data_IF_524753838218
#
_entry.id   IF_524753838218
#
_cell.length_a   1.000
_cell.length_b   1.000
_cell.length_c   1.000
_cell.angle_alpha   90.00
_cell.angle_beta   90.00
_cell.angle_gamma   90.00
#
_symmetry.space_group_name_H-M   'P 1'
#
loop_
_entity.id
_entity.type
_entity.pdbx_description
1 polymer ?
#
# COMPACT_ATOMS: atom_id res chain seq x y z
N UNK A 1 15.72 41.29 -14.43
CA UNK A 1 16.79 40.36 -13.54
C UNK A 1 16.44 39.13 -14.03
N UNK A 2 17.03 38.26 -15.00
CA UNK A 2 16.22 37.33 -15.29
C UNK A 2 16.97 35.88 -14.48
N UNK A 3 16.35 34.95 -14.22
CA UNK A 3 16.75 33.55 -13.88
C UNK A 3 15.87 32.78 -14.63
N UNK A 4 16.96 31.87 -15.10
CA UNK A 4 16.16 31.15 -16.16
C UNK A 4 16.07 29.60 -15.40
N UNK A 5 14.57 28.95 -15.32
CA UNK A 5 14.11 27.43 -15.29
C UNK A 5 14.58 26.95 -16.15
N UNK A 6 15.56 26.51 -16.31
CA UNK A 6 15.63 25.09 -17.28
C UNK A 6 14.78 23.87 -16.66
N UNK A 7 13.36 23.94 -17.27
CA UNK A 7 12.22 22.60 -17.02
C UNK A 7 12.83 21.42 -18.52
N UNK A 8 13.33 20.63 -17.75
CA UNK A 8 13.81 19.45 -18.34
C UNK A 8 13.11 18.06 -18.36
N UNK A 9 12.15 18.63 -19.52
CA UNK A 9 10.38 17.68 -19.74
C UNK A 9 11.11 16.44 -20.48
N UNK A 10 11.14 15.53 -19.34
CA UNK A 10 11.25 14.14 -19.75
C UNK A 10 10.22 13.26 -20.92
N UNK A 11 10.14 13.68 -21.98
CA UNK A 11 8.68 12.75 -22.98
C UNK A 11 9.43 11.41 -22.80
N UNK A 12 8.29 10.93 -22.58
CA UNK A 12 8.28 9.56 -22.32
C UNK A 12 8.51 8.75 -23.55
N UNK A 13 9.52 8.21 -23.74
CA UNK A 13 10.06 7.99 -24.99
C UNK A 13 9.54 6.68 -26.00
N UNK A 14 8.35 6.65 -26.48
CA UNK A 14 7.53 5.62 -27.14
C UNK A 14 8.62 4.28 -27.38
N UNK A 15 8.18 3.10 -27.12
CA UNK A 15 9.04 2.10 -27.59
C UNK A 15 8.32 2.36 -29.36
N UNK A 16 9.35 1.84 -29.97
CA UNK A 16 9.71 1.98 -31.35
C UNK A 16 8.29 0.98 -32.20
N UNK A 17 7.43 1.40 -32.63
CA UNK A 17 6.47 0.40 -33.21
C UNK A 17 7.16 -0.66 -34.02
N UNK A 18 6.96 -1.75 -32.71
CA UNK A 18 7.05 -3.09 -33.40
C UNK A 18 7.65 -3.86 -32.47
N UNK A 19 8.16 -3.43 -31.82
CA UNK A 19 9.07 -4.20 -29.97
C UNK A 19 7.51 -4.51 -29.44
N UNK A 20 7.28 -5.97 -29.95
CA UNK A 20 6.30 -6.63 -29.34
C UNK A 20 6.82 -7.40 -28.20
N UNK A 21 6.49 -7.05 -26.69
CA UNK A 21 6.88 -7.96 -25.56
C UNK A 21 6.50 -9.36 -25.44
N UNK A 22 5.14 -9.27 -26.51
CA UNK A 22 4.97 -10.89 -26.56
C UNK A 22 5.73 -11.69 -27.09
N UNK A 23 6.66 -11.64 -27.72
CA UNK A 23 7.57 -12.20 -28.78
C UNK A 23 8.71 -12.78 -27.60
N UNK A 24 9.10 -12.28 -26.84
CA UNK A 24 9.64 -12.76 -25.41
C UNK A 24 8.94 -14.06 -25.04
N UNK A 25 7.82 -14.64 -25.14
CA UNK A 25 7.05 -15.85 -24.80
C UNK A 25 7.65 -16.73 -25.38
N UNK A 26 8.61 -17.60 -24.93
CA UNK A 26 8.86 -19.02 -25.04
C UNK A 26 7.56 -19.38 -25.42
N UNK A 27 7.53 -20.40 -26.77
CA UNK A 27 6.02 -20.77 -26.82
C UNK A 27 5.77 -22.24 -26.03
N UNK A 28 4.23 -22.11 -25.89
CA UNK A 28 3.80 -23.16 -24.90
C UNK A 28 4.70 -24.42 -24.79
N UNK A 29 5.15 -25.11 -26.10
CA UNK A 29 5.93 -26.87 -26.20
C UNK A 29 7.15 -26.37 -25.29
N UNK A 30 7.72 -25.62 -24.81
CA UNK A 30 8.82 -25.35 -24.28
C UNK A 30 8.47 -25.48 -22.66
N UNK A 31 7.72 -24.79 -22.19
CA UNK A 31 7.15 -24.50 -20.90
C UNK A 31 7.16 -26.28 -19.37
N UNK A 32 7.60 -26.92 -20.31
CA UNK A 32 7.69 -28.09 -19.49
C UNK A 32 9.57 -28.27 -19.39
N UNK A 33 10.08 -27.67 -18.71
CA UNK A 33 11.10 -28.03 -18.04
C UNK A 33 10.58 -27.61 -16.48
N UNK A 34 10.57 -28.29 -15.82
CA UNK A 34 10.60 -28.07 -14.03
C UNK A 34 11.97 -27.85 -13.57
N UNK A 35 12.22 -26.66 -14.21
CA UNK A 35 14.27 -26.18 -13.71
C UNK A 35 13.95 -25.65 -12.12
N UNK A 36 13.61 -26.62 -11.26
CA UNK A 36 14.14 -26.64 -9.68
C UNK A 36 15.77 -26.68 -9.51
N UNK A 37 16.48 -25.51 -9.97
CA UNK A 37 17.54 -24.95 -9.08
C UNK A 37 19.01 -26.20 -9.39
N UNK A 38 18.93 -26.69 -10.55
CA UNK A 38 19.91 -27.35 -10.68
C UNK A 38 20.11 -27.30 -12.64
N UNK A 39 21.41 -27.49 -12.94
CA UNK A 39 21.82 -27.46 -14.23
C UNK A 39 21.85 -28.93 -14.46
N UNK A 40 21.06 -29.22 -15.73
CA UNK A 40 20.58 -29.97 -16.81
C UNK A 40 21.93 -31.13 -16.93
N UNK A 41 22.10 -32.40 -17.07
CA UNK A 41 22.98 -33.04 -17.84
C UNK A 41 23.39 -32.67 -19.23
N UNK A 42 23.93 -32.64 -19.36
CA UNK A 42 25.02 -32.72 -20.96
C UNK A 42 25.08 -33.70 -21.66
N UNK A 43 23.59 -34.42 -22.52
CA UNK A 43 24.31 -35.68 -23.06
C UNK A 43 23.75 -35.75 -24.47
N UNK A 44 23.66 -34.35 -25.00
CA UNK A 44 23.03 -34.10 -26.88
C UNK A 44 24.14 -33.64 -27.34
N UNK A 45 24.48 -34.09 -28.71
CA UNK A 45 25.35 -34.04 -29.97
C UNK A 45 25.14 -33.03 -30.46
N UNK A 46 26.14 -32.01 -30.76
CA UNK A 46 26.08 -31.03 -31.76
C UNK A 46 25.48 -31.39 -33.27
N UNK A 47 24.51 -30.98 -33.41
CA UNK A 47 24.05 -31.05 -34.78
C UNK A 47 25.15 -29.66 -35.71
N UNK A 48 26.63 -30.07 -36.06
CA UNK A 48 27.35 -29.26 -37.00
C UNK A 48 26.73 -28.73 -38.09
N UNK A 49 26.04 -29.47 -38.95
CA UNK A 49 25.52 -28.83 -40.32
C UNK A 49 24.61 -27.78 -39.72
N UNK A 50 23.86 -28.00 -38.87
CA UNK A 50 23.03 -26.66 -38.46
C UNK A 50 23.84 -25.23 -37.60
N UNK A 51 24.77 -25.77 -36.98
CA UNK A 51 25.50 -24.73 -36.48
C UNK A 51 26.43 -24.10 -37.93
N UNK A 52 26.94 -25.04 -38.90
CA UNK A 52 27.53 -24.35 -40.11
C UNK A 52 26.73 -23.43 -41.17
N UNK A 53 25.67 -23.81 -40.84
CA UNK A 53 24.51 -23.10 -41.72
C UNK A 53 24.18 -21.34 -41.23
N UNK A 54 24.97 -21.18 -40.16
CA UNK A 54 24.43 -19.95 -38.96
C UNK A 54 24.98 -18.53 -39.47
N UNK A 55 24.47 -17.49 -39.66
CA UNK A 55 25.75 -16.63 -39.76
C UNK A 55 25.80 -16.00 -38.58
N UNK A 56 27.08 -16.13 -38.40
CA UNK A 56 26.73 -15.53 -36.90
C UNK A 56 27.03 -13.43 -36.85
N UNK A 57 27.51 -13.45 -37.93
CA UNK A 57 28.01 -12.22 -38.01
C UNK A 57 26.39 -11.53 -38.48
N UNK A 58 25.49 -11.86 -38.85
CA UNK A 58 24.63 -11.70 -39.54
C UNK A 58 23.65 -11.51 -38.03
N UNK A 59 23.39 -12.48 -37.58
CA UNK A 59 22.86 -12.39 -35.87
C UNK A 59 22.82 -10.94 -35.27
N UNK A 60 24.16 -10.88 -34.88
CA UNK A 60 25.01 -10.07 -34.28
C UNK A 60 24.61 -8.58 -35.15
N UNK A 61 24.11 -8.40 -36.35
CA UNK A 61 24.06 -7.07 -36.70
C UNK A 61 22.76 -6.85 -36.62
N UNK A 62 21.98 -7.79 -37.24
CA UNK A 62 20.22 -7.51 -37.22
C UNK A 62 19.58 -8.00 -35.89
N UNK A 63 20.11 -8.69 -34.38
CA UNK A 63 19.74 -9.09 -33.17
C UNK A 63 18.87 -10.13 -33.67
N UNK A 64 19.25 -11.06 -34.78
CA UNK A 64 18.23 -12.11 -34.93
C UNK A 64 17.71 -13.36 -33.58
N UNK A 65 17.11 -12.93 -33.12
CA UNK A 65 17.10 -13.59 -31.71
C UNK A 65 16.09 -14.82 -31.94
N UNK A 66 15.64 -14.98 -33.09
CA UNK A 66 14.99 -16.12 -33.82
C UNK A 66 15.82 -17.21 -33.83
N UNK A 67 16.79 -17.10 -34.95
CA UNK A 67 17.76 -18.47 -35.32
C UNK A 67 18.89 -18.21 -34.21
N UNK A 68 19.18 -17.68 -32.82
CA UNK A 68 19.99 -17.92 -31.82
C UNK A 68 18.99 -18.35 -30.91
N UNK A 69 17.54 -18.42 -30.67
CA UNK A 69 16.86 -19.37 -29.58
C UNK A 69 16.79 -20.61 -30.42
N UNK A 70 16.17 -20.73 -31.90
CA UNK A 70 16.13 -22.39 -32.68
C UNK A 70 17.72 -23.00 -32.32
N UNK A 71 18.92 -22.33 -32.10
CA UNK A 71 20.22 -23.60 -31.78
C UNK A 71 20.56 -22.90 -30.26
N UNK A 72 19.93 -22.97 -29.50
CA UNK A 72 19.97 -22.73 -27.96
C UNK A 72 20.35 -23.57 -27.04
N UNK A 73 19.31 -24.86 -27.66
CA UNK A 73 19.35 -26.20 -26.78
C UNK A 73 20.42 -26.72 -27.40
N UNK A 74 21.03 -26.72 -28.43
CA UNK A 74 22.13 -26.98 -29.17
C UNK A 74 23.40 -26.83 -28.73
N UNK A 75 23.57 -25.49 -28.27
CA UNK A 75 24.77 -25.04 -27.39
C UNK A 75 25.00 -25.08 -26.12
N UNK A 76 23.56 -25.08 -25.30
CA UNK A 76 23.45 -25.31 -24.02
C UNK A 76 23.53 -26.76 -23.14
N UNK A 77 23.21 -27.59 -24.05
CA UNK A 77 22.99 -28.77 -23.59
C UNK A 77 23.71 -30.11 -24.08
N UNK A 78 24.67 -29.75 -25.14
CA UNK A 78 25.66 -30.44 -25.61
C UNK A 78 27.09 -30.94 -24.82
N UNK A 79 27.54 -31.81 -25.37
CA UNK A 79 28.33 -32.39 -24.42
C UNK A 79 29.70 -32.09 -25.30
N UNK A 80 30.35 -31.17 -24.92
CA UNK A 80 31.21 -30.73 -25.51
C UNK A 80 32.73 -31.26 -25.46
N UNK A 81 32.70 -32.46 -24.60
CA UNK A 81 34.04 -33.31 -24.38
C UNK A 81 33.85 -34.35 -24.97
N UNK A 82 32.37 -34.62 -25.33
CA UNK A 82 32.43 -36.03 -26.53
C UNK A 82 32.49 -35.54 -27.91
N UNK A 83 32.27 -34.17 -28.31
CA UNK A 83 32.52 -33.33 -29.75
C UNK A 83 34.00 -32.61 -30.07
N UNK A 84 34.99 -32.59 -29.27
CA UNK A 84 36.13 -31.81 -29.05
C UNK A 84 37.22 -33.37 -29.11
N UNK A 85 38.34 -33.05 -29.91
CA UNK A 85 39.25 -34.18 -29.90
C UNK A 85 40.60 -33.26 -29.16
N UNK A 86 40.40 -33.63 -28.01
CA UNK A 86 41.83 -33.31 -26.79
C UNK A 86 43.05 -32.89 -26.86
N UNK A 87 43.27 -33.55 -28.22
CA UNK A 87 44.86 -33.79 -28.43
C UNK A 87 45.10 -32.49 -29.90
N UNK A 88 44.02 -32.42 -29.99
CA UNK A 88 44.04 -31.06 -30.99
C UNK A 88 43.62 -29.47 -30.52
N UNK A 89 43.12 -29.84 -29.69
CA UNK A 89 42.23 -28.29 -29.10
C UNK A 89 42.82 -28.05 -27.69
N UNK A 90 43.10 -26.69 -27.18
CA UNK A 90 43.88 -26.39 -26.23
C UNK A 90 42.31 -26.64 -25.38
N UNK A 91 42.62 -27.34 -23.91
CA UNK A 91 41.99 -27.66 -22.55
C UNK A 91 41.01 -26.47 -21.92
N UNK A 92 41.49 -25.43 -22.42
CA UNK A 92 40.98 -23.69 -21.71
C UNK A 92 40.01 -23.54 -22.60
N UNK A 93 39.90 -24.29 -23.60
CA UNK A 93 38.60 -24.20 -24.66
C UNK A 93 37.69 -24.15 -24.21
N UNK A 94 37.80 -25.74 -23.39
CA UNK A 94 36.64 -26.68 -23.62
C UNK A 94 36.23 -26.44 -22.07
N UNK A 95 37.20 -25.55 -21.24
CA UNK A 95 36.30 -24.88 -19.82
C UNK A 95 35.48 -23.94 -19.73
N UNK A 96 36.22 -22.83 -21.57
CA UNK A 96 35.42 -21.54 -21.40
C UNK A 96 34.41 -22.15 -22.04
N UNK A 97 34.10 -22.86 -22.51
CA UNK A 97 32.65 -23.02 -23.51
C UNK A 97 31.97 -23.83 -22.13
N UNK A 98 32.01 -24.83 -21.55
CA UNK A 98 31.86 -25.23 -20.42
C UNK A 98 31.08 -23.69 -19.18
N UNK A 99 31.54 -23.19 -19.25
CA UNK A 99 31.69 -21.44 -18.65
C UNK A 99 30.61 -21.18 -19.26
N UNK A 100 30.23 -20.74 -20.51
CA UNK A 100 29.54 -19.89 -21.58
C UNK A 100 28.41 -20.86 -20.94
N UNK A 101 28.29 -21.81 -21.17
CA UNK A 101 27.16 -23.19 -21.26
C UNK A 101 26.32 -22.64 -19.22
N UNK A 102 27.05 -23.01 -18.48
CA UNK A 102 26.92 -22.35 -17.61
C UNK A 102 25.75 -20.97 -16.74
N UNK A 103 26.61 -19.94 -17.80
CA UNK A 103 26.18 -19.00 -18.13
C UNK A 103 25.02 -18.48 -18.59
N UNK A 104 24.76 -19.31 -19.46
CA UNK A 104 23.15 -18.97 -20.52
C UNK A 104 22.41 -19.90 -19.51
N UNK A 105 22.77 -21.31 -19.11
CA UNK A 105 21.94 -21.52 -18.27
C UNK A 105 21.54 -21.37 -17.31
N UNK A 106 22.29 -20.41 -16.22
CA UNK A 106 22.11 -19.17 -14.72
C UNK A 106 20.98 -18.09 -15.55
N UNK A 107 21.43 -17.70 -16.75
CA UNK A 107 20.35 -16.49 -17.20
C UNK A 107 19.25 -17.17 -17.58
N UNK A 108 18.97 -18.23 -18.62
CA UNK A 108 17.54 -18.92 -18.64
C UNK A 108 16.87 -19.04 -17.35
N UNK A 109 17.60 -19.57 -16.18
CA UNK A 109 16.92 -19.46 -14.91
C UNK A 109 16.22 -18.39 -14.58
N UNK A 110 16.99 -17.36 -14.40
CA UNK A 110 17.07 -16.22 -14.25
C UNK A 110 15.41 -15.26 -14.99
N UNK A 111 15.45 -15.70 -16.19
CA UNK A 111 14.54 -14.98 -17.14
C UNK A 111 12.88 -16.33 -16.66
N UNK A 112 13.19 -17.05 -16.90
CA UNK A 112 11.96 -18.04 -16.19
C UNK A 112 11.57 -17.29 -14.73
N UNK A 113 12.77 -17.44 -13.64
CA UNK A 113 11.97 -16.74 -12.21
C UNK A 113 11.60 -15.37 -12.68
N UNK A 114 11.81 -14.50 -13.36
CA UNK A 114 11.49 -13.13 -13.58
C UNK A 114 10.33 -13.31 -14.16
N UNK A 115 9.56 -14.30 -15.47
CA UNK A 115 8.56 -14.24 -16.39
C UNK A 115 7.48 -14.88 -14.93
N UNK A 116 7.98 -15.73 -13.96
CA UNK A 116 6.66 -16.70 -13.01
C UNK A 116 6.46 -15.27 -11.95
N UNK A 117 7.62 -14.35 -11.45
CA UNK A 117 7.25 -13.24 -10.95
C UNK A 117 6.06 -12.38 -11.25
N UNK A 118 6.66 -12.17 -12.51
CA UNK A 118 5.74 -10.99 -13.20
C UNK A 118 4.62 -11.55 -13.57
N UNK A 119 4.34 -13.17 -13.48
CA UNK A 119 2.93 -13.75 -13.83
C UNK A 119 2.24 -13.22 -12.36
N UNK A 120 2.87 -13.75 -11.68
CA UNK A 120 2.39 -13.60 -10.02
C UNK A 120 1.49 -11.99 -9.63
N UNK A 121 2.81 -11.25 -10.31
CA UNK A 121 2.13 -9.49 -9.70
C UNK A 121 1.47 -9.35 -10.67
N UNK A 122 0.92 -9.46 -11.93
CA UNK A 122 -0.02 -9.46 -12.87
C UNK A 122 -1.15 -9.80 -12.39
N UNK A 123 -1.36 -11.09 -11.93
CA UNK A 123 -2.38 -12.12 -11.34
C UNK A 123 -2.92 -11.18 -10.04
N UNK A 124 -1.83 -10.63 -9.21
CA UNK A 124 -2.06 -9.94 -7.90
C UNK A 124 -2.86 -8.81 -8.28
N UNK A 125 -2.11 -7.88 -8.86
CA UNK A 125 -2.74 -6.25 -9.40
C UNK A 125 -3.98 -6.64 -9.54
N UNK A 126 -4.36 -7.71 -11.01
CA UNK A 126 -5.91 -7.70 -11.16
C UNK A 126 -6.73 -8.26 -10.37
N UNK A 127 -6.44 -8.96 -8.83
CA UNK A 127 -7.33 -9.09 -7.91
C UNK A 127 -7.60 -7.84 -7.44
N UNK A 128 -6.75 -6.92 -6.77
CA UNK A 128 -6.60 -5.81 -6.37
C UNK A 128 -7.51 -4.87 -7.10
N UNK A 129 -7.08 -4.71 -8.78
CA UNK A 129 -7.77 -3.82 -8.81
C UNK A 129 -9.78 -4.04 -9.16
N UNK A 130 -10.08 -5.33 -9.32
CA UNK A 130 -11.14 -6.23 -8.91
C UNK A 130 -12.44 -6.11 -7.43
N UNK A 131 -11.20 -5.85 -6.25
CA UNK A 131 -11.25 -5.99 -4.55
C UNK A 131 -11.46 -4.27 -4.74
N UNK A 132 -10.65 -3.71 -5.10
CA UNK A 132 -11.37 -2.00 -5.36
C UNK A 132 -12.16 -1.80 -5.93
N UNK A 133 -12.85 -2.44 -6.98
CA UNK A 133 -13.98 -1.75 -8.06
C UNK A 133 -15.15 -2.14 -7.20
N UNK A 134 -15.18 -3.34 -6.77
CA UNK A 134 -15.78 -4.22 -5.78
C UNK A 134 -16.20 -3.18 -4.85
N UNK A 135 -15.20 -2.86 -3.95
CA UNK A 135 -15.37 -1.92 -2.67
C UNK A 135 -15.74 -0.50 -3.29
N UNK A 136 -15.03 0.01 -4.40
CA UNK A 136 -15.91 1.19 -4.94
C UNK A 136 -17.18 1.35 -4.71
N UNK A 137 -17.58 0.10 -5.36
CA UNK A 137 -19.17 0.49 -5.81
C UNK A 137 -20.05 0.05 -4.33
N UNK A 138 -19.43 -0.48 -3.81
CA UNK A 138 -20.28 -0.87 -2.26
C UNK A 138 -19.99 0.60 -1.26
N UNK A 139 -18.99 1.11 -1.84
CA UNK A 139 -19.10 2.71 -0.69
C UNK A 139 -20.30 3.01 -1.09
N UNK A 140 -20.35 3.36 -3.15
CA UNK A 140 -21.75 4.38 -3.57
C UNK A 140 -22.76 3.66 -3.15
N UNK A 141 -23.18 2.30 -3.30
CA UNK A 141 -24.20 1.95 -2.63
C UNK A 141 -24.55 2.24 -1.29
N UNK A 142 -24.09 2.11 -0.19
CA UNK A 142 -24.24 2.73 1.05
C UNK A 142 -24.28 4.12 1.41
N UNK A 143 -23.34 4.73 0.53
CA UNK A 143 -23.69 5.90 0.23
C UNK A 143 -25.05 6.60 -0.09
N UNK A 144 -25.77 6.12 -0.92
CA UNK A 144 -27.10 6.28 -1.55
C UNK A 144 -28.21 5.34 -0.45
N UNK A 145 -28.03 4.57 0.21
CA UNK A 145 -28.57 4.31 1.31
C UNK A 145 -28.83 4.91 2.47
N UNK A 146 -27.84 5.73 2.72
CA UNK A 146 -27.69 6.82 3.64
C UNK A 146 -28.30 8.10 3.72
N UNK A 147 -28.09 8.43 2.54
CA UNK A 147 -28.96 9.50 1.42
C UNK A 147 -30.60 9.21 1.93
N UNK A 148 -30.49 7.92 1.25
CA UNK A 148 -31.94 7.80 1.95
C UNK A 148 -32.76 7.66 2.99
N UNK A 149 -32.19 6.87 3.72
CA UNK A 149 -32.74 6.95 5.36
C UNK A 149 -32.62 8.22 6.11
N UNK A 150 -31.47 9.03 5.55
CA UNK A 150 -30.96 10.45 6.57
C UNK A 150 -32.66 11.50 5.66
N UNK A 151 -33.29 11.05 4.38
CA UNK A 151 -34.55 11.94 3.77
C UNK A 151 -35.48 11.82 4.72
N UNK A 152 -35.54 9.62 4.81
CA UNK A 152 -36.58 9.65 5.85
C UNK A 152 -36.47 9.93 7.17
N UNK A 153 -35.17 9.79 7.81
CA UNK A 153 -35.20 10.33 9.20
C UNK A 153 -35.82 11.59 9.60
N UNK A 154 -35.47 12.76 8.06
CA UNK A 154 -35.81 14.10 8.29
C UNK A 154 -37.36 14.04 7.98
N UNK A 155 -38.02 13.41 7.30
CA UNK A 155 -39.98 13.38 7.09
C UNK A 155 -40.35 12.66 8.21
N UNK A 156 -39.68 11.62 9.02
CA UNK A 156 -40.50 10.82 10.36
C UNK A 156 -40.49 11.89 11.66
N UNK A 157 -38.76 13.29 11.60
CA UNK A 157 -38.80 14.10 12.66
C UNK A 157 -40.03 14.91 11.91
N UNK A 158 -39.96 15.71 10.92
CA UNK A 158 -41.28 16.49 10.49
C UNK A 158 -42.57 16.20 11.16
N UNK A 159 -43.00 15.00 10.70
CA UNK A 159 -44.33 14.10 11.38
C UNK A 159 -44.67 13.82 13.02
N UNK A 160 -43.52 13.70 13.58
CA UNK A 160 -43.50 13.82 15.18
C UNK A 160 -43.41 15.13 15.28
N UNK A 161 -42.53 15.96 14.58
CA UNK A 161 -42.91 17.38 15.79
C UNK A 161 -44.32 18.21 15.20
N UNK A 162 -44.89 17.54 14.01
CA UNK A 162 -46.48 17.99 13.60
C UNK A 162 -47.41 17.37 14.44
N UNK A 163 -47.09 16.36 14.68
CA UNK A 163 -47.67 15.40 16.01
C UNK A 163 -48.13 15.97 16.96
N UNK A 164 -46.34 16.37 17.52
CA UNK A 164 -46.51 16.76 18.91
C UNK A 164 -46.94 18.29 19.27
N UNK A 165 -47.05 19.13 17.91
CA UNK A 165 -47.89 20.23 17.46
C UNK A 165 -49.27 20.10 17.76
N UNK A 166 -50.13 18.62 17.17
CA UNK A 166 -51.36 18.99 17.40
C UNK A 166 -51.72 18.71 19.08
N UNK A 167 -51.16 17.57 19.78
CA UNK A 167 -51.46 17.51 21.16
C UNK A 167 -51.11 18.30 21.62
N UNK A 168 -49.90 19.49 21.60
CA UNK A 168 -50.00 20.35 22.87
C UNK A 168 -51.42 21.25 22.31
N UNK A 169 -51.29 21.62 20.95
CA UNK A 169 -52.65 22.52 20.82
C UNK A 169 -54.28 21.88 21.37
N UNK A 170 -54.26 20.77 21.30
CA UNK A 170 -55.62 20.21 21.92
C UNK A 170 -55.15 19.62 23.60
N UNK A 171 -54.16 20.15 24.11
CA UNK A 171 -53.75 20.28 25.21
C UNK A 171 -53.75 21.60 25.90
N UNK A 172 -53.30 22.52 24.93
CA UNK A 172 -53.37 24.13 25.82
C UNK A 172 -54.69 25.28 25.61
N UNK A 173 -55.64 24.48 25.12
CA UNK A 173 -56.90 24.96 24.61
C UNK A 173 -58.34 24.82 25.90
N UNK A 174 -57.76 23.76 27.04
CA UNK A 174 -58.70 23.65 27.59
C UNK A 174 -58.00 23.15 28.71
N UNK A 175 -58.51 23.53 30.10
CA UNK A 175 -58.03 23.08 31.59
C UNK A 175 -58.60 21.88 31.89
N UNK A 176 -58.23 20.82 31.56
CA UNK A 176 -58.30 19.44 32.19
C UNK A 176 -58.69 19.17 33.70
N UNK A 177 -59.93 18.09 34.23
CA UNK A 177 -60.16 18.31 35.28
C UNK A 177 -58.71 17.50 35.94
N UNK A 178 -58.36 17.46 37.09
CA UNK A 178 -57.20 16.85 37.32
C UNK A 178 -57.83 15.39 37.99
N UNK A 179 -59.20 14.98 38.79
CA UNK A 179 -59.90 14.13 38.73
C UNK A 179 -60.30 13.27 37.97
N UNK A 180 -61.17 13.81 36.92
CA UNK A 180 -61.78 12.94 36.22
C UNK A 180 -61.71 13.49 34.81
N UNK A 181 -62.20 13.09 33.65
CA UNK A 181 -61.87 13.29 32.29
C UNK A 181 -62.52 14.31 31.32
N UNK A 182 -63.20 15.43 32.45
CA UNK A 182 -63.53 16.82 32.19
C UNK A 182 -62.66 17.53 31.56
N UNK A 183 -62.99 18.36 29.95
CA UNK A 183 -62.07 19.36 30.03
C UNK A 183 -62.91 21.07 29.39
N UNK A 184 -62.76 22.06 30.26
CA UNK A 184 -63.11 23.29 29.83
C UNK A 184 -62.44 24.10 29.39
N UNK A 185 -62.85 25.12 28.45
CA UNK A 185 -62.62 26.12 27.70
C UNK A 185 -61.87 27.17 29.01
N UNK A 186 -62.61 27.55 29.65
CA UNK A 186 -61.77 28.45 30.92
C UNK A 186 -61.25 27.75 32.57
N UNK A 187 -60.21 28.62 33.30
CA UNK A 187 -59.98 28.05 34.13
C UNK A 187 -61.04 28.09 34.89
N UNK A 188 -61.97 29.16 35.36
CA UNK A 188 -62.93 29.89 36.02
C UNK A 188 -64.18 28.36 36.30
N UNK A 189 -64.44 27.84 34.84
CA UNK A 189 -65.53 26.84 35.18
C UNK A 189 -64.51 25.24 35.52
N UNK A 190 -63.41 25.31 35.43
CA UNK A 190 -62.55 24.36 36.01
C UNK A 190 -62.60 24.33 37.23
N UNK A 191 -62.45 25.81 37.60
CA UNK A 191 -62.30 25.66 39.29
C UNK A 191 -63.78 25.78 40.31
N UNK A 192 -64.10 25.99 39.28
CA UNK A 192 -66.17 25.65 39.68
C UNK A 192 -66.64 24.38 39.36
N UNK A 193 -66.39 23.61 38.53
CA UNK A 193 -66.20 22.32 38.19
C UNK A 193 -65.20 21.47 39.82
N UNK A 194 -64.27 21.74 39.93
CA UNK A 194 -64.03 21.04 40.97
C UNK A 194 -64.34 21.04 42.54
N UNK A 195 -64.49 22.13 42.45
CA UNK A 195 -65.71 22.41 44.12
C UNK A 195 -66.88 22.10 44.31
N UNK A 196 -67.41 22.03 42.96
CA UNK A 196 -68.21 21.47 43.03
C UNK A 196 -68.66 19.39 43.02
N UNK A 197 -68.35 19.15 42.16
CA UNK A 197 -67.66 17.68 42.24
C UNK A 197 -66.68 16.69 42.78
N UNK A 198 -65.48 17.05 42.97
CA UNK A 198 -64.64 17.31 43.57
C UNK A 198 -63.80 17.69 45.12
N UNK A 199 -65.15 18.48 46.24
CA UNK A 199 -64.83 18.88 47.50
C UNK A 199 -63.76 17.95 47.70
N UNK A 200 -63.24 16.79 47.95
CA UNK A 200 -61.99 16.36 48.42
C UNK A 200 -60.91 16.27 47.83
N UNK A 201 -61.09 17.13 46.54
CA UNK A 201 -59.76 17.48 45.92
C UNK A 201 -58.90 17.78 46.57
N UNK A 202 -57.45 17.41 47.20
CA UNK A 202 -56.69 18.22 47.74
C UNK A 202 -55.75 18.39 47.24
N UNK A 203 -55.45 19.84 46.56
CA UNK A 203 -54.54 20.65 45.36
C UNK A 203 -52.77 19.67 45.70
N UNK A 204 -52.81 19.60 47.20
CA UNK A 204 -50.88 19.76 47.83
C UNK A 204 -50.72 17.63 47.72
N UNK A 205 -51.51 17.24 47.08
CA UNK A 205 -50.95 15.63 46.46
C UNK A 205 -50.94 16.17 45.20
N UNK A 206 -50.97 16.82 44.48
CA UNK A 206 -50.36 16.64 42.89
C UNK A 206 -49.00 17.60 43.33
N UNK A 207 -49.11 18.74 44.15
CA UNK A 207 -47.70 18.98 44.25
C UNK A 207 -46.62 18.45 44.68
N UNK A 208 -46.97 17.50 45.69
CA UNK A 208 -45.97 16.36 45.94
C UNK A 208 -45.44 15.54 44.66
N UNK A 209 -46.17 15.15 43.88
CA UNK A 209 -46.08 14.22 42.57
C UNK A 209 -45.01 15.39 41.47
N UNK A 210 -45.65 16.66 41.91
CA UNK A 210 -45.07 17.54 40.60
C UNK A 210 -43.20 17.95 41.34
N UNK A 211 -43.44 18.36 43.09
CA UNK A 211 -41.86 18.48 43.33
C UNK A 211 -41.21 17.20 42.76
N UNK A 212 -41.43 15.47 43.19
CA UNK A 212 -40.66 14.39 42.90
C UNK A 212 -40.67 14.37 41.23
N UNK A 213 -41.30 15.03 40.25
CA UNK A 213 -40.88 15.16 38.87
C UNK A 213 -40.10 16.43 38.37
N UNK A 214 -40.09 17.20 39.50
CA UNK A 214 -39.39 18.73 39.26
C UNK A 214 -37.60 18.07 40.07
N UNK A 215 -37.62 17.23 41.14
CA UNK A 215 -36.42 16.64 41.37
C UNK A 215 -35.49 15.71 40.55
N UNK A 216 -36.58 14.91 39.67
CA UNK A 216 -36.27 14.16 38.22
C UNK A 216 -35.74 14.66 37.49
N UNK A 217 -35.96 16.06 36.98
CA UNK A 217 -35.65 16.85 36.05
C UNK A 217 -34.33 17.56 36.06
N UNK A 218 -33.77 18.14 37.67
CA UNK A 218 -32.92 18.07 38.20
C UNK A 218 -31.49 17.11 38.25
N UNK A 219 -31.93 15.69 38.63
CA UNK A 219 -31.12 15.14 38.52
C UNK A 219 -30.52 14.56 37.23
N UNK A 220 -31.22 14.70 36.03
CA UNK A 220 -31.38 14.28 34.46
C UNK A 220 -30.69 15.41 34.00
N UNK A 221 -30.65 17.10 34.62
CA UNK A 221 -30.23 17.75 34.55
C UNK A 221 -28.47 17.85 34.76
N UNK A 222 -28.45 17.30 36.17
CA UNK A 222 -27.33 17.54 36.99
C UNK A 222 -25.99 15.63 35.84
N UNK A 223 -26.87 15.29 35.62
CA UNK A 223 -26.51 13.79 34.70
C UNK A 223 -25.67 14.09 33.38
N UNK A 224 -26.70 15.37 32.73
CA UNK A 224 -26.56 15.46 31.11
C UNK A 224 -25.31 16.63 31.43
N UNK A 225 -25.04 17.39 32.35
CA UNK A 225 -23.87 18.25 32.70
C UNK A 225 -22.90 17.54 33.02
N UNK A 226 -23.12 16.16 33.84
CA UNK A 226 -21.72 15.84 33.90
C UNK A 226 -21.02 14.87 32.46
N UNK A 227 -21.86 14.16 32.23
CA UNK A 227 -22.01 13.78 30.65
C UNK A 227 -21.16 14.48 29.75
N UNK A 228 -21.77 15.75 29.54
CA UNK A 228 -20.96 17.37 28.38
C UNK A 228 -19.48 17.51 29.13
N UNK A 229 -19.05 17.25 30.22
CA UNK A 229 -17.91 17.64 31.03
C UNK A 229 -17.32 15.79 30.74
N UNK A 230 -17.39 14.97 30.86
CA UNK A 230 -16.68 13.42 30.48
C UNK A 230 -16.75 13.60 28.86
N UNK A 231 -17.57 14.29 27.79
CA UNK A 231 -17.77 14.40 26.67
C UNK A 231 -16.64 15.19 26.29
N UNK A 232 -16.62 16.56 26.98
CA UNK A 232 -15.44 17.52 26.48
C UNK A 232 -13.94 17.00 26.79
N UNK A 233 -14.13 16.29 28.19
CA UNK A 233 -12.64 15.74 28.79
C UNK A 233 -11.89 14.78 27.51
N UNK A 234 -13.01 13.57 26.78
CA UNK A 234 -12.52 13.01 25.68
C UNK A 234 -12.09 14.02 24.87
N UNK A 235 -12.83 14.77 24.07
CA UNK A 235 -12.53 15.53 23.13
C UNK A 235 -11.08 15.96 22.89
N UNK A 236 -10.59 16.78 24.25
CA UNK A 236 -9.14 17.53 24.38
C UNK A 236 -8.57 15.92 24.30
N UNK A 237 -8.46 14.97 25.16
CA UNK A 237 -7.23 13.50 24.92
C UNK A 237 -7.40 13.47 23.62
N UNK A 238 -8.54 13.04 22.73
CA UNK A 238 -8.31 13.04 21.58
C UNK A 238 -7.44 13.70 20.54
N UNK A 239 -8.07 15.25 21.00
CA UNK A 239 -7.02 16.22 20.03
C UNK A 239 -5.80 16.21 20.12
N UNK A 240 -5.47 15.83 21.36
CA UNK A 240 -3.83 15.66 22.36
C UNK A 240 -3.26 14.28 21.73
N UNK A 241 -4.08 13.19 21.56
CA UNK A 241 -3.08 12.08 21.01
C UNK A 241 -3.45 11.86 19.69
N UNK A 242 -4.08 13.06 18.63
CA UNK A 242 -4.01 13.08 17.22
C UNK A 242 -2.71 13.93 16.70
N UNK A 243 -2.74 14.93 18.22
CA UNK A 243 -1.04 16.08 17.24
C UNK A 243 -0.26 14.99 17.76
N UNK A 244 0.17 13.95 19.04
CA UNK A 244 0.90 12.95 19.19
C UNK A 244 1.38 11.96 17.98
N UNK A 245 0.22 11.75 17.50
CA UNK A 245 0.23 10.55 16.16
C UNK A 245 0.63 11.52 15.25
N UNK A 246 0.29 12.81 14.99
CA UNK A 246 1.13 13.53 13.95
C UNK A 246 2.39 13.98 13.94
N UNK A 247 2.64 13.68 15.07
CA UNK A 247 4.27 14.49 15.75
C UNK A 247 5.12 13.25 14.93
N UNK A 248 4.57 12.00 15.51
CA UNK A 248 5.19 10.55 15.61
C UNK A 248 5.24 10.17 14.03
N UNK A 249 4.05 10.61 13.15
CA UNK A 249 4.11 10.06 11.89
C UNK A 249 5.15 11.30 10.95
N UNK A 250 5.13 12.70 11.78
CA UNK A 250 6.40 13.50 11.02
C UNK A 250 7.63 12.57 11.10
N UNK A 251 8.32 12.37 12.57
CA UNK A 251 9.25 11.97 12.48
C UNK A 251 9.32 10.77 11.85
N UNK A 252 8.66 9.67 11.70
CA UNK A 252 8.90 8.40 11.12
C UNK A 252 9.47 9.05 9.23
N UNK A 253 8.37 9.43 8.98
CA UNK A 253 8.45 10.41 7.43
C UNK A 253 9.89 11.13 7.31
N UNK A 254 11.01 11.72 8.51
CA UNK A 254 11.87 12.47 8.03
C UNK A 254 13.36 11.03 8.16
N UNK A 255 13.10 9.92 9.16
CA UNK A 255 13.41 9.18 9.02
C UNK A 255 13.95 7.97 8.05
N UNK A 256 12.91 8.03 7.54
CA UNK A 256 12.56 7.45 6.13
C UNK A 256 13.31 7.93 4.85
N UNK A 257 13.29 9.36 4.88
CA UNK A 257 14.14 10.30 3.92
C UNK A 257 15.83 9.99 4.43
N UNK A 258 16.02 10.21 5.39
CA UNK A 258 17.53 10.01 6.23
C UNK A 258 18.12 8.60 5.46
N UNK A 259 17.40 7.28 5.89
CA UNK A 259 17.64 5.94 5.51
C UNK A 259 18.06 5.84 4.30
N UNK A 260 17.16 6.39 3.29
CA UNK A 260 16.96 6.59 1.67
C UNK A 260 17.85 7.59 0.96
N UNK A 261 18.43 8.21 1.51
CA UNK A 261 19.36 9.22 1.86
C UNK A 261 20.98 8.60 1.71
N UNK A 262 20.77 7.56 2.82
CA UNK A 262 22.12 6.81 3.24
C UNK A 262 21.98 6.06 2.50
N UNK A 263 21.00 5.22 1.95
CA UNK A 263 21.01 3.85 1.02
C UNK A 263 21.81 4.37 -0.37
N UNK A 264 21.46 5.70 -0.73
CA UNK A 264 21.70 6.27 -2.34
C UNK A 264 23.06 6.49 -2.25
N UNK A 265 23.80 6.92 -0.93
CA UNK A 265 25.13 7.26 -1.02
C UNK A 265 25.69 5.52 -0.36
N UNK A 266 25.01 4.82 0.26
CA UNK A 266 26.10 3.20 0.23
C UNK A 266 26.17 2.90 -1.41
N UNK A 267 24.88 2.82 -1.95
CA UNK A 267 25.03 2.54 -3.55
C UNK A 267 26.03 3.22 -4.97
N UNK A 268 26.28 4.30 -4.29
CA UNK A 268 27.41 4.70 -4.91
C UNK A 268 28.66 5.01 -4.21
N UNK A 269 28.88 4.59 -3.49
CA UNK A 269 30.37 4.42 -2.83
C UNK A 269 30.50 2.77 -3.13
N UNK A 270 30.02 1.92 -3.21
CA UNK A 270 29.84 0.29 -3.46
C UNK A 270 29.94 0.29 -5.04
N UNK A 271 29.44 1.12 -5.94
CA UNK A 271 29.52 1.40 -7.29
C UNK A 271 31.05 1.85 -7.96
N UNK A 272 31.57 2.59 -6.87
CA UNK A 272 33.15 3.26 -6.88
C UNK A 272 33.89 2.08 -6.46
N UNK A 273 33.87 1.73 -5.50
CA UNK A 273 34.52 0.52 -4.97
C UNK A 273 34.50 -0.69 -5.84
N UNK A 274 33.70 -1.00 -6.61
CA UNK A 274 33.38 -2.03 -7.90
C UNK A 274 34.06 -1.10 -9.36
N UNK A 275 34.00 0.15 -9.24
CA UNK A 275 34.89 0.53 -10.67
C UNK A 275 36.46 0.10 -10.14
N UNK A 276 36.90 0.53 -8.78
CA UNK A 276 38.29 0.19 -8.57
C UNK A 276 38.89 -0.89 -8.48
N UNK A 277 38.08 -2.01 -8.35
CA UNK A 277 38.48 -3.25 -8.16
C UNK A 277 38.33 -3.79 -9.97
N UNK A 278 37.85 -2.87 -10.58
CA UNK A 278 37.65 -3.11 -12.29
C UNK A 278 38.51 -2.86 -12.90
N UNK A 279 39.16 -2.02 -12.58
CA UNK A 279 40.28 -0.93 -13.46
C UNK A 279 41.57 -1.45 -13.47
N UNK A 280 42.15 -1.90 -14.28
CA UNK A 280 43.85 -2.81 -14.21
C UNK A 280 45.01 -1.94 -14.79
N UNK A 281 44.75 -0.63 -14.73
CA UNK A 281 45.59 0.47 -15.46
C UNK A 281 46.33 1.76 -15.11
N UNK A 282 45.98 1.72 -14.02
CA UNK A 282 46.33 2.94 -13.09
C UNK A 282 47.89 2.72 -12.75
N UNK A 283 48.76 2.34 -13.28
CA UNK A 283 50.00 2.87 -13.04
C UNK A 283 50.34 4.02 -12.51
N UNK A 284 50.79 4.22 -11.48
CA UNK A 284 51.49 5.58 -11.33
C UNK A 284 50.04 6.38 -10.51
N UNK A 285 49.57 6.10 -9.33
CA UNK A 285 50.82 6.95 -8.35
C UNK A 285 50.91 5.98 -7.28
N UNK A 286 51.93 6.05 -6.08
CA UNK A 286 52.58 5.36 -5.54
C UNK A 286 51.11 4.54 -4.35
N UNK A 287 52.02 3.17 -4.81
CA UNK A 287 51.06 2.05 -4.22
C UNK A 287 50.51 2.53 -2.18
N UNK A 288 51.14 3.01 -1.85
CA UNK A 288 50.73 2.87 -0.31
C UNK A 288 49.70 4.11 -0.62
N UNK A 289 49.32 5.46 -1.56
CA UNK A 289 48.11 6.29 -1.60
C UNK A 289 47.04 5.55 -2.01
N UNK A 290 46.91 4.77 -2.94
CA UNK A 290 45.65 3.61 -3.37
C UNK A 290 45.10 2.86 -2.11
N UNK A 291 46.07 2.34 -1.47
CA UNK A 291 45.78 1.50 -0.46
C UNK A 291 44.59 2.66 1.11
N UNK A 292 45.86 3.47 0.85
CA UNK A 292 44.78 4.40 2.21
C UNK A 292 43.36 4.90 1.93
N UNK A 293 43.47 5.38 0.64
CA UNK A 293 42.05 5.66 -0.21
C UNK A 293 41.04 4.28 -0.25
N UNK A 294 41.20 3.48 -0.53
CA UNK A 294 40.68 2.16 -0.63
C UNK A 294 40.13 1.84 0.77
N UNK A 295 41.22 1.50 1.63
CA UNK A 295 40.83 1.95 2.90
C UNK A 295 40.16 2.89 3.90
N UNK A 296 40.09 3.78 3.36
CA UNK A 296 39.06 4.96 4.09
C UNK A 296 37.66 4.76 3.34
N UNK A 297 37.36 5.03 1.89
CA UNK A 297 36.56 4.46 1.74
C UNK A 297 35.77 3.01 1.99
N UNK A 298 36.56 2.15 2.42
CA UNK A 298 35.64 0.92 2.92
C UNK A 298 35.30 1.25 4.35
N UNK A 299 35.93 2.10 5.12
CA UNK A 299 35.32 2.74 6.29
C UNK A 299 34.52 3.12 6.33
N UNK A 300 34.49 4.27 5.29
CA UNK A 300 32.92 5.26 5.07
C UNK A 300 32.34 4.30 4.97
N UNK A 301 32.09 3.31 4.15
CA UNK A 301 31.13 2.39 3.65
C UNK A 301 30.54 1.77 4.97
N UNK A 302 31.69 0.99 5.70
CA UNK A 302 31.32 0.64 7.05
C UNK A 302 30.55 1.33 7.49
N UNK A 303 30.91 2.46 8.25
CA UNK A 303 30.09 3.79 8.95
C UNK A 303 28.97 3.74 8.71
N UNK A 304 28.49 3.96 7.56
CA UNK A 304 27.15 4.38 6.88
C UNK A 304 26.08 3.67 6.70
N UNK A 305 26.43 1.93 6.57
CA UNK A 305 26.13 0.74 6.98
C UNK A 305 25.17 0.58 8.31
N UNK A 306 26.20 1.19 9.38
CA UNK A 306 26.32 0.80 10.56
C UNK A 306 25.08 2.05 11.38
N UNK A 307 25.13 3.09 10.59
CA UNK A 307 24.32 4.29 10.95
C UNK A 307 22.75 4.19 10.53
N UNK A 308 22.70 3.36 9.52
CA UNK A 308 21.12 2.32 8.57
C UNK A 308 21.00 1.68 10.16
N UNK A 309 21.91 0.89 10.26
CA UNK A 309 21.27 -0.11 11.24
C UNK A 309 20.67 0.37 12.28
N UNK A 310 21.09 1.28 12.36
CA UNK A 310 20.87 2.09 14.15
C UNK A 310 19.74 3.20 13.40
N UNK A 311 19.07 3.29 12.50
CA UNK A 311 18.52 4.16 12.26
C UNK A 311 16.82 3.22 11.83
N UNK A 312 17.35 2.03 11.46
CA UNK A 312 16.06 1.52 11.21
C UNK A 312 16.18 0.32 12.86
N UNK A 313 16.97 0.24 13.70
CA UNK A 313 16.82 -0.16 14.75
C UNK A 313 15.87 0.44 15.69
N UNK A 314 15.74 1.80 15.55
CA UNK A 314 14.77 3.10 15.97
C UNK A 314 13.66 3.30 15.40
N UNK A 315 13.66 2.99 13.99
CA UNK A 315 12.23 2.88 13.31
C UNK A 315 11.24 1.87 13.92
N UNK A 316 12.11 0.80 14.35
CA UNK A 316 11.68 -0.39 14.58
C UNK A 316 10.88 -0.16 15.78
N UNK A 317 11.57 0.51 17.05
CA UNK A 317 11.26 0.64 18.52
C UNK A 317 10.66 2.08 18.07
N UNK A 318 10.32 2.65 17.15
CA UNK A 318 9.13 3.64 17.26
C UNK A 318 7.91 3.20 16.43
N UNK A 319 7.86 1.92 15.59
CA UNK A 319 6.84 1.19 15.74
C UNK A 319 5.90 0.52 16.60
N UNK A 320 6.73 -0.37 17.52
CA UNK A 320 6.18 -1.33 18.66
C UNK A 320 5.93 -0.74 19.58
#
# INVERSE_FOLDING_TARGET
MHNNYYTTSVTPQRAPAGFDMNHLYLSPSQQQVNRQGMFLKRNERIDWRRIAAVDVDRIARDMDFQTLQENLENITLCNIDAEVDTRVMDPNFVKLYKMAQLTIEYLLICQDQITSQLADYDQLKNRDFHDHEDARQQIEKLKHELAETKKELKKRRKMLETQQRMLMAQNSNYHTCPVCTHAFLSIAYLQAHINRRHPDYDPNRRREHDVDVEKEIQRLKDELHKKDVELQSIRIQKAVDEERIRDRDAELRQRKEDIQTLTTKITILDDRLLQMRSNPHTRSPSPHRQDVGLSELLKENKHLRADIEQLVSHLLFVLY
#
